data_IF_260053031225
#
_entry.id   IF_260053031225
#
_cell.length_a   1.000
_cell.length_b   1.000
_cell.length_c   1.000
_cell.angle_alpha   90.00
_cell.angle_beta   90.00
_cell.angle_gamma   90.00
#
_symmetry.space_group_name_H-M   'P 1'
#
loop_
_entity.id
_entity.type
_entity.pdbx_description
1 polymer ?
#
# COMPACT_ATOMS: atom_id res chain seq x y z
N UNK A 1 -21.94 23.08 5.93
CA UNK A 1 -20.76 23.91 5.97
C UNK A 1 -21.10 24.87 4.62
N UNK A 2 -20.91 26.06 4.84
CA UNK A 2 -20.92 27.36 3.04
C UNK A 2 -19.80 26.94 2.34
N UNK A 3 -19.69 26.13 1.41
CA UNK A 3 -18.66 25.69 0.60
C UNK A 3 -18.38 26.87 -0.02
N UNK A 4 -17.31 27.31 -0.14
CA UNK A 4 -17.15 29.17 -0.81
C UNK A 4 -16.83 28.58 -2.40
N UNK A 5 -15.85 27.57 -2.96
CA UNK A 5 -15.99 27.50 -4.29
C UNK A 5 -16.87 26.50 -4.96
N UNK A 6 -17.44 26.17 -4.18
CA UNK A 6 -18.87 25.37 -5.02
C UNK A 6 -19.94 26.52 -5.09
N UNK A 7 -19.80 27.79 -3.99
CA UNK A 7 -20.71 28.73 -4.36
C UNK A 7 -20.24 29.63 -5.41
N UNK A 8 -18.99 30.24 -5.52
CA UNK A 8 -18.28 30.59 -5.90
C UNK A 8 -18.27 30.30 -7.92
N UNK A 9 -18.56 29.00 -7.86
CA UNK A 9 -18.42 27.99 -9.29
C UNK A 9 -20.28 28.14 -9.67
N UNK A 10 -21.17 28.43 -8.98
CA UNK A 10 -22.73 28.41 -9.32
C UNK A 10 -23.01 29.95 -9.94
N UNK A 11 -21.95 30.99 -9.23
CA UNK A 11 -22.25 32.32 -9.82
C UNK A 11 -22.56 32.52 -11.38
N UNK A 12 -23.39 33.22 -11.94
CA UNK A 12 -23.45 33.64 -13.31
C UNK A 12 -22.67 34.62 -14.04
N UNK A 13 -22.71 34.86 -15.02
CA UNK A 13 -22.11 36.60 -15.66
C UNK A 13 -22.98 37.28 -15.04
N UNK A 14 -24.54 36.93 -14.65
CA UNK A 14 -25.35 37.87 -14.67
C UNK A 14 -25.74 38.38 -12.95
N UNK A 15 -25.15 37.15 -12.05
CA UNK A 15 -24.92 37.29 -11.16
C UNK A 15 -23.69 38.64 -10.28
N UNK A 16 -23.01 38.08 -11.37
CA UNK A 16 -21.95 39.47 -11.28
C UNK A 16 -22.00 40.62 -11.85
N UNK A 17 -23.15 40.70 -12.61
CA UNK A 17 -23.52 42.14 -13.08
C UNK A 17 -24.35 42.86 -12.58
N UNK A 18 -25.29 41.88 -11.40
CA UNK A 18 -25.88 42.71 -10.25
C UNK A 18 -25.10 42.55 -8.70
N UNK A 19 -24.15 42.45 -9.14
CA UNK A 19 -22.89 42.88 -7.87
C UNK A 19 -22.62 44.05 -8.67
N UNK A 20 -21.66 44.48 -9.39
CA UNK A 20 -21.47 45.21 -10.23
C UNK A 20 -22.42 46.42 -10.05
N UNK A 21 -23.63 46.60 -10.55
CA UNK A 21 -24.88 47.18 -10.28
C UNK A 21 -25.54 47.41 -8.99
N UNK A 22 -24.97 46.63 -7.77
CA UNK A 22 -25.39 47.25 -6.30
C UNK A 22 -24.54 48.01 -6.11
N UNK A 23 -23.44 48.20 -6.52
CA UNK A 23 -22.18 49.28 -5.69
C UNK A 23 -21.93 50.29 -7.35
N UNK A 24 -23.14 50.62 -7.71
CA UNK A 24 -23.42 51.67 -9.03
C UNK A 24 -22.53 51.82 -10.23
N UNK A 25 -21.37 50.62 -10.01
CA UNK A 25 -21.34 50.30 -11.74
C UNK A 25 -21.63 49.21 -12.46
N UNK A 26 -21.76 49.61 -13.66
CA UNK A 26 -22.11 49.02 -15.24
C UNK A 26 -21.01 48.23 -15.69
N UNK A 27 -21.63 46.57 -16.36
CA UNK A 27 -20.67 46.09 -16.99
C UNK A 27 -21.07 46.11 -18.40
N UNK A 28 -20.23 46.09 -19.27
CA UNK A 28 -20.38 45.82 -20.62
C UNK A 28 -19.32 44.87 -20.90
N UNK A 29 -19.61 44.28 -22.08
CA UNK A 29 -19.07 43.32 -22.38
C UNK A 29 -17.77 43.25 -23.62
N UNK A 30 -16.39 42.93 -22.81
CA UNK A 30 -15.46 42.78 -23.82
C UNK A 30 -15.17 41.77 -24.71
N UNK A 31 -14.25 42.15 -25.39
CA UNK A 31 -13.99 41.24 -26.74
C UNK A 31 -14.51 39.81 -26.66
N UNK A 32 -13.54 39.19 -25.73
CA UNK A 32 -13.68 37.53 -25.35
C UNK A 32 -14.53 37.54 -24.20
N UNK A 33 -15.43 37.97 -23.86
CA UNK A 33 -16.23 37.68 -23.16
C UNK A 33 -16.30 38.03 -21.74
N UNK A 34 -15.18 38.71 -21.12
CA UNK A 34 -14.90 39.42 -20.19
C UNK A 34 -15.58 40.78 -19.98
N UNK A 35 -16.16 41.04 -18.50
CA UNK A 35 -16.83 41.95 -17.96
C UNK A 35 -16.10 42.92 -17.65
N UNK A 36 -16.52 44.11 -18.14
CA UNK A 36 -15.87 45.41 -17.93
C UNK A 36 -16.22 46.38 -17.26
N UNK A 37 -15.84 46.61 -16.09
CA UNK A 37 -16.31 47.85 -15.23
C UNK A 37 -15.48 48.65 -14.54
N UNK A 38 -16.03 49.86 -14.40
CA UNK A 38 -15.46 50.80 -13.21
C UNK A 38 -14.92 50.21 -11.83
N UNK A 39 -13.49 50.47 -11.69
CA UNK A 39 -12.77 49.81 -10.65
C UNK A 39 -13.77 50.44 -9.32
N UNK A 40 -14.53 49.90 -8.72
CA UNK A 40 -15.47 49.92 -7.54
C UNK A 40 -14.38 49.08 -6.36
N UNK A 41 -13.56 48.54 -6.64
CA UNK A 41 -12.99 48.17 -5.69
C UNK A 41 -11.83 48.85 -4.68
N UNK A 42 -11.18 49.85 -5.53
CA UNK A 42 -10.77 51.22 -4.04
C UNK A 42 -11.07 52.31 -4.54
N UNK A 43 -12.15 52.65 -5.59
CA UNK A 43 -12.66 53.78 -5.26
C UNK A 43 -14.43 53.90 -5.37
N UNK A 44 -15.01 54.87 -4.38
CA UNK A 44 -16.04 55.13 -4.02
C UNK A 44 -16.84 54.79 -5.19
N UNK A 45 -16.18 55.87 -5.84
CA UNK A 45 -17.28 56.72 -7.13
C UNK A 45 -16.02 56.87 -8.21
N UNK A 46 -16.74 56.74 -9.48
CA UNK A 46 -15.60 57.82 -10.67
C UNK A 46 -14.08 56.99 -10.69
N UNK A 47 -14.65 55.71 -10.57
CA UNK A 47 -13.27 53.99 -11.02
C UNK A 47 -13.34 54.44 -12.58
N UNK A 48 -11.88 54.28 -13.09
CA UNK A 48 -11.68 53.90 -14.51
C UNK A 48 -12.25 52.79 -14.61
N UNK A 49 -12.42 52.42 -16.43
CA UNK A 49 -13.29 51.27 -16.80
C UNK A 49 -12.02 50.36 -16.76
N UNK A 50 -11.53 49.47 -15.74
CA UNK A 50 -10.48 48.67 -15.90
C UNK A 50 -10.49 47.62 -14.47
N UNK A 51 -11.54 47.58 -14.30
CA UNK A 51 -11.83 46.14 -13.39
C UNK A 51 -12.44 45.41 -14.61
N UNK A 52 -11.81 44.16 -14.59
CA UNK A 52 -11.84 43.09 -15.48
C UNK A 52 -12.45 41.79 -15.23
N UNK A 53 -13.65 41.16 -14.90
CA UNK A 53 -14.00 39.87 -14.45
C UNK A 53 -14.25 38.90 -15.70
N UNK A 54 -13.31 38.03 -15.69
CA UNK A 54 -13.17 36.73 -16.18
C UNK A 54 -14.02 35.22 -16.01
N UNK A 55 -15.14 35.02 -16.99
CA UNK A 55 -15.63 34.23 -16.55
C UNK A 55 -15.06 32.85 -16.29
N UNK A 56 -14.15 32.64 -16.89
CA UNK A 56 -13.45 31.39 -17.36
C UNK A 56 -12.81 30.67 -15.93
N UNK A 57 -12.33 31.91 -15.54
CA UNK A 57 -11.20 31.71 -13.79
C UNK A 57 -12.35 32.59 -12.82
N UNK A 58 -13.36 33.09 -12.81
CA UNK A 58 -14.66 33.74 -11.93
C UNK A 58 -13.35 34.39 -11.21
N UNK A 59 -12.51 34.87 -11.93
CA UNK A 59 -11.42 36.33 -11.18
C UNK A 59 -12.04 37.39 -11.77
N UNK A 60 -11.87 38.73 -10.60
CA UNK A 60 -11.71 40.34 -11.09
C UNK A 60 -10.15 40.56 -11.25
N UNK A 61 -9.86 41.09 -12.21
CA UNK A 61 -8.56 41.76 -12.35
C UNK A 61 -8.79 43.43 -12.39
N UNK A 62 -8.19 44.06 -11.73
CA UNK A 62 -7.95 45.52 -11.52
C UNK A 62 -6.81 45.91 -12.13
N UNK A 63 -6.72 46.49 -13.21
CA UNK A 63 -5.32 47.38 -14.00
C UNK A 63 -5.30 48.53 -13.43
N UNK A 64 -5.92 49.26 -12.33
CA UNK A 64 -5.43 50.14 -11.70
C UNK A 64 -4.72 50.28 -10.42
N UNK A 65 -4.35 48.85 -9.80
CA UNK A 65 -3.14 48.67 -8.63
C UNK A 65 -4.02 47.30 -7.77
N UNK A 66 -4.69 46.95 -7.80
CA UNK A 66 -5.61 46.08 -6.89
C UNK A 66 -4.84 44.45 -7.42
N UNK A 67 -4.63 44.33 -8.63
CA UNK A 67 -4.70 42.37 -9.10
C UNK A 67 -5.65 41.91 -9.34
N UNK A 68 -5.39 40.44 -8.83
CA UNK A 68 -6.40 39.82 -9.43
C UNK A 68 -7.02 39.28 -8.08
N UNK A 69 -8.40 39.42 -7.67
CA UNK A 69 -9.12 38.88 -6.24
C UNK A 69 -10.74 38.03 -6.91
N UNK A 70 -11.49 37.50 -5.97
CA UNK A 70 -12.94 37.08 -6.06
C UNK A 70 -13.69 38.06 -6.01
N UNK A 71 -14.71 37.56 -6.19
CA UNK A 71 -16.08 38.38 -5.66
C UNK A 71 -16.28 38.42 -4.48
N UNK A 72 -15.85 37.93 -3.14
CA UNK A 72 -15.70 37.82 -1.94
C UNK A 72 -14.67 39.05 -1.95
N UNK A 73 -13.65 39.09 -2.21
CA UNK A 73 -12.64 40.10 -1.70
C UNK A 73 -13.13 41.56 -2.62
N UNK A 74 -13.94 41.15 -3.47
CA UNK A 74 -14.77 42.11 -4.30
C UNK A 74 -15.20 43.40 -2.80
N UNK A 75 -15.97 42.55 -2.71
CA UNK A 75 -17.22 43.08 -1.52
C UNK A 75 -16.84 43.17 -0.29
N UNK A 76 -15.37 42.58 0.37
CA UNK A 76 -14.75 42.88 1.39
C UNK A 76 -14.52 44.55 1.48
N UNK A 77 -13.57 44.31 0.18
CA UNK A 77 -13.09 45.88 -0.20
C UNK A 77 -13.79 47.12 -0.57
N UNK A 78 -15.59 46.96 -0.55
CA UNK A 78 -16.42 47.53 -0.48
C UNK A 78 -17.09 47.99 0.83
N UNK A 79 -17.18 47.11 1.88
CA UNK A 79 -17.47 47.16 3.24
C UNK A 79 -16.51 47.81 3.44
N UNK A 80 -15.25 47.93 3.70
CA UNK A 80 -14.01 48.32 4.25
C UNK A 80 -13.98 49.62 3.68
N UNK A 81 -14.66 50.14 2.18
CA UNK A 81 -14.46 51.61 2.07
C UNK A 81 -15.36 52.38 2.57
N UNK A 82 -16.52 51.55 3.13
CA UNK A 82 -17.95 52.29 3.57
C UNK A 82 -17.85 52.04 4.98
N UNK A 83 -16.87 51.66 5.78
CA UNK A 83 -16.42 51.61 7.10
C UNK A 83 -17.37 50.36 7.64
N UNK A 84 -17.77 49.65 6.79
CA UNK A 84 -18.55 48.49 7.69
C UNK A 84 -17.76 47.33 8.02
N UNK A 85 -18.78 46.50 8.70
CA UNK A 85 -18.01 44.92 9.28
C UNK A 85 -17.94 44.16 7.76
N UNK A 86 -16.91 43.52 7.60
CA UNK A 86 -16.52 43.05 6.71
C UNK A 86 -15.84 41.55 6.68
N UNK A 87 -16.40 41.16 7.53
CA UNK A 87 -15.56 39.71 8.22
C UNK A 87 -16.22 38.69 7.28
N UNK A 88 -15.73 38.07 7.12
CA UNK A 88 -16.46 36.58 5.52
C UNK A 88 -17.68 36.53 5.31
N UNK A 89 -18.21 36.52 6.79
CA UNK A 89 -19.69 36.38 7.05
C UNK A 89 -20.51 37.17 6.80
N UNK A 90 -20.06 38.52 6.62
CA UNK A 90 -20.53 39.77 6.31
C UNK A 90 -20.35 40.13 4.91
N UNK A 91 -19.72 39.49 3.85
CA UNK A 91 -19.76 39.00 2.95
C UNK A 91 -20.58 38.51 2.03
N UNK A 92 -20.66 36.93 2.65
CA UNK A 92 -21.26 36.36 2.26
C UNK A 92 -23.22 36.96 2.50
N UNK A 93 -23.08 37.19 3.53
CA UNK A 93 -24.52 37.88 3.69
C UNK A 93 -24.84 39.32 2.91
N UNK A 94 -23.96 39.98 2.48
CA UNK A 94 -23.74 40.76 1.93
C UNK A 94 -24.13 40.21 -0.19
N UNK A 95 -23.80 39.46 -0.60
CA UNK A 95 -23.85 38.71 -1.45
C UNK A 95 -25.27 37.67 -1.52
N UNK A 96 -25.50 37.53 -0.62
CA UNK A 96 -26.51 36.74 -0.43
C UNK A 96 -27.77 38.25 -0.74
N UNK A 97 -27.75 39.00 -0.26
CA UNK A 97 -28.82 40.34 0.12
C UNK A 97 -28.97 40.88 -1.52
N UNK A 98 -27.74 40.70 -2.14
CA UNK A 98 -27.45 41.38 -3.62
C UNK A 98 -28.39 40.31 -4.74
N UNK A 99 -28.36 39.02 -4.52
CA UNK A 99 -28.34 38.27 -5.53
C UNK A 99 -29.78 37.62 -5.06
N UNK A 100 -30.42 37.90 -3.44
CA UNK A 100 -31.94 37.65 -3.26
C UNK A 100 -31.48 36.07 -3.24
N UNK A 101 -30.61 35.50 -2.67
CA UNK A 101 -30.75 33.97 -2.29
C UNK A 101 -30.60 33.93 -0.81
N UNK A 102 -31.63 33.19 -0.22
CA UNK A 102 -31.19 32.86 1.39
C UNK A 102 -30.30 32.19 1.55
N UNK A 103 -28.63 32.40 2.16
CA UNK A 103 -27.59 32.03 2.60
C UNK A 103 -28.04 31.12 3.94
N UNK A 104 -28.16 30.08 4.34
CA UNK A 104 -28.25 29.74 5.47
C UNK A 104 -26.98 29.51 6.24
N UNK A 105 -26.31 30.52 7.20
CA UNK A 105 -25.40 30.36 7.27
C UNK A 105 -25.53 30.10 8.57
N UNK A 106 -26.47 29.64 9.38
CA UNK A 106 -26.76 28.80 10.67
C UNK A 106 -26.69 27.40 10.67
N UNK A 107 -25.35 26.92 11.38
CA UNK A 107 -25.11 25.74 11.94
C UNK A 107 -26.09 25.56 13.10
N UNK A 108 -27.28 25.69 13.29
CA UNK A 108 -27.69 25.77 14.76
C UNK A 108 -28.43 24.51 14.47
N UNK A 109 -27.68 23.21 15.11
CA UNK A 109 -28.06 22.38 15.38
C UNK A 109 -28.95 22.35 16.71
N UNK A 110 -30.06 22.08 16.40
CA UNK A 110 -30.85 22.72 17.90
C UNK A 110 -30.91 21.17 18.72
N UNK A 111 -29.60 21.77 20.14
CA UNK A 111 -29.39 20.07 20.98
C UNK A 111 -27.54 20.48 21.34
N UNK A 112 -27.90 20.82 22.20
CA UNK A 112 -26.25 20.79 23.47
C UNK A 112 -24.84 21.01 22.45
N UNK A 113 -24.63 22.05 22.10
CA UNK A 113 -23.17 22.24 22.24
C UNK A 113 -22.77 24.00 21.98
N UNK A 114 -22.48 24.97 22.58
CA UNK A 114 -22.39 26.05 22.26
C UNK A 114 -21.25 26.53 21.62
N UNK A 115 -20.35 25.37 21.06
CA UNK A 115 -18.62 24.89 20.85
C UNK A 115 -18.49 23.97 19.61
N UNK A 116 -19.65 23.37 18.93
CA UNK A 116 -18.75 22.42 17.94
C UNK A 116 -17.32 22.76 17.90
N UNK A 117 -16.53 22.63 18.76
CA UNK A 117 -15.02 22.64 17.91
C UNK A 117 -15.27 21.43 16.67
N UNK A 118 -15.11 22.11 15.23
CA UNK A 118 -15.02 20.96 14.29
C UNK A 118 -13.66 20.38 14.61
N UNK A 119 -13.66 19.00 14.20
CA UNK A 119 -12.92 17.81 14.63
C UNK A 119 -12.31 18.29 13.02
N UNK A 120 -10.86 19.04 12.99
CA UNK A 120 -10.25 19.07 11.93
C UNK A 120 -9.32 17.85 11.63
N UNK A 121 -9.38 16.87 12.03
CA UNK A 121 -9.19 14.98 11.74
C UNK A 121 -9.95 14.60 10.38
N UNK A 122 -10.00 15.58 9.78
CA UNK A 122 -10.17 15.02 8.09
C UNK A 122 -8.92 15.09 7.39
N UNK A 123 -7.89 15.65 7.76
CA UNK A 123 -6.57 16.02 6.95
C UNK A 123 -6.11 14.43 6.57
N UNK A 124 -5.85 13.98 7.44
CA UNK A 124 -5.61 12.45 7.09
C UNK A 124 -6.43 11.63 5.85
N UNK A 125 -7.58 12.00 5.73
CA UNK A 125 -8.35 11.30 4.51
C UNK A 125 -7.70 11.62 3.55
N UNK A 126 -6.96 12.92 3.07
CA UNK A 126 -6.47 13.57 2.00
C UNK A 126 -4.98 12.57 1.83
N UNK A 127 -4.68 12.46 3.09
CA UNK A 127 -3.55 11.25 2.72
C UNK A 127 -3.85 9.52 2.57
N UNK A 128 -5.28 9.11 2.52
CA UNK A 128 -5.75 7.53 2.05
C UNK A 128 -6.05 8.38 0.53
N UNK A 129 -5.81 9.02 -0.31
CA UNK A 129 -5.49 9.13 -1.81
C UNK A 129 -4.98 7.99 -2.20
N UNK A 130 -5.50 6.52 -2.23
CA UNK A 130 -5.47 4.99 -3.11
C UNK A 130 -4.22 5.46 -4.05
N UNK A 131 -3.34 5.59 -3.59
CA UNK A 131 -2.15 5.11 -4.98
C UNK A 131 -2.74 4.34 -5.98
N UNK A 132 -3.19 4.31 -7.35
CA UNK A 132 -3.20 2.85 -7.87
C UNK A 132 -2.52 2.38 -8.12
N UNK A 133 -2.62 0.94 -7.26
CA UNK A 133 -1.79 -0.37 -7.23
C UNK A 133 -1.24 -0.75 -8.50
N UNK A 134 -0.08 -0.43 -8.68
CA UNK A 134 0.83 -1.25 -10.39
C UNK A 134 0.70 -2.41 -10.11
N UNK A 135 0.33 -3.40 -10.31
CA UNK A 135 0.34 -4.59 -10.35
C UNK A 135 1.42 -5.36 -11.07
N UNK A 136 2.69 -5.95 -10.88
CA UNK A 136 3.15 -6.28 -11.93
C UNK A 136 2.85 -7.20 -12.32
N UNK A 137 3.15 -6.91 -13.87
CA UNK A 137 3.53 -8.22 -14.94
C UNK A 137 4.42 -9.07 -14.59
N UNK A 138 4.05 -9.75 -14.14
CA UNK A 138 5.24 -11.27 -14.36
C UNK A 138 5.40 -11.78 -15.56
N UNK A 139 6.49 -12.13 -16.19
CA UNK A 139 7.07 -12.75 -17.33
C UNK A 139 6.89 -14.54 -17.02
N UNK A 140 5.19 -14.74 -17.69
CA UNK A 140 5.31 -15.89 -18.01
C UNK A 140 6.34 -16.80 -18.85
N UNK A 141 6.66 -18.04 -18.67
CA UNK A 141 7.50 -18.78 -19.37
C UNK A 141 6.28 -19.86 -20.07
N UNK A 142 6.87 -20.53 -21.16
CA UNK A 142 6.54 -21.87 -21.69
C UNK A 142 6.61 -23.04 -20.57
N UNK A 143 5.95 -23.83 -20.15
CA UNK A 143 6.34 -25.03 -18.89
C UNK A 143 6.80 -26.27 -19.57
N UNK A 144 6.81 -25.98 -21.44
CA UNK A 144 7.51 -27.03 -21.83
C UNK A 144 9.21 -27.20 -21.82
N UNK A 145 9.74 -25.66 -21.06
CA UNK A 145 11.00 -25.88 -20.93
C UNK A 145 11.53 -26.42 -19.79
N UNK A 146 10.62 -26.91 -18.77
CA UNK A 146 10.85 -28.31 -17.62
C UNK A 146 11.25 -29.31 -18.41
N UNK A 147 10.72 -29.97 -19.62
CA UNK A 147 11.03 -31.21 -20.14
C UNK A 147 12.57 -30.97 -20.31
N UNK A 148 13.40 -29.74 -20.60
CA UNK A 148 14.71 -29.59 -20.96
C UNK A 148 15.65 -30.60 -19.56
N UNK A 149 15.02 -30.62 -18.56
CA UNK A 149 15.35 -31.04 -17.59
C UNK A 149 15.15 -32.10 -17.27
N UNK A 150 16.02 -33.43 -16.19
CA UNK A 150 15.82 -34.59 -15.83
C UNK A 150 15.04 -34.93 -14.94
N UNK A 151 14.33 -35.41 -14.78
CA UNK A 151 13.56 -35.76 -13.36
C UNK A 151 14.67 -36.82 -12.52
N UNK A 152 15.37 -36.08 -12.29
CA UNK A 152 16.50 -36.82 -11.32
C UNK A 152 16.46 -35.62 -9.64
N UNK A 153 15.83 -36.52 -8.58
CA UNK A 153 15.78 -36.17 -7.57
C UNK A 153 17.19 -35.56 -6.89
N UNK A 154 17.56 -34.84 -6.17
CA UNK A 154 18.94 -34.74 -5.00
C UNK A 154 18.66 -35.77 -3.64
N UNK A 155 19.54 -36.93 -3.46
CA UNK A 155 19.95 -37.93 -3.24
C UNK A 155 19.86 -37.18 -1.59
N UNK A 156 20.31 -35.80 -1.45
CA UNK A 156 20.69 -35.35 -0.15
C UNK A 156 19.01 -34.76 0.86
N UNK A 157 18.42 -34.33 -0.35
CA UNK A 157 17.26 -33.64 -0.01
C UNK A 157 15.99 -35.13 0.58
N UNK A 158 16.21 -35.81 -0.14
CA UNK A 158 15.45 -37.12 0.25
C UNK A 158 15.98 -37.35 1.65
N UNK A 159 17.09 -37.72 1.78
CA UNK A 159 18.19 -38.09 3.07
C UNK A 159 17.86 -37.19 3.96
N UNK A 160 17.50 -35.89 3.84
CA UNK A 160 16.76 -35.21 5.14
C UNK A 160 15.51 -35.38 5.73
N UNK A 161 15.00 -35.85 4.39
CA UNK A 161 13.41 -35.86 4.93
C UNK A 161 12.50 -35.62 4.10
N UNK A 162 12.66 -35.10 2.89
CA UNK A 162 11.63 -35.03 1.45
C UNK A 162 11.22 -35.96 1.09
N UNK A 163 9.96 -36.32 0.76
CA UNK A 163 9.52 -37.58 -0.04
C UNK A 163 9.78 -37.04 -1.26
N UNK A 164 9.76 -38.67 -2.43
CA UNK A 164 9.68 -38.32 -3.84
C UNK A 164 8.48 -37.74 -4.41
N UNK A 165 7.18 -38.01 -3.87
CA UNK A 165 5.98 -37.28 -3.59
C UNK A 165 6.12 -35.84 -3.92
N UNK A 166 6.33 -35.19 -2.84
CA UNK A 166 6.48 -33.91 -2.77
C UNK A 166 7.82 -33.49 -3.63
N UNK A 167 8.90 -34.04 -3.66
CA UNK A 167 9.27 -33.41 -5.08
C UNK A 167 9.17 -33.48 -6.51
N UNK A 168 8.20 -34.63 -6.86
CA UNK A 168 7.00 -34.58 -8.08
C UNK A 168 6.09 -33.74 -8.07
N UNK A 169 5.44 -33.42 -7.05
CA UNK A 169 4.45 -31.89 -6.71
C UNK A 169 4.76 -30.84 -7.21
N UNK A 170 6.18 -30.81 -6.23
CA UNK A 170 7.08 -29.06 -6.34
C UNK A 170 7.56 -29.41 -8.14
N UNK A 171 7.43 -29.93 -8.94
CA UNK A 171 8.34 -29.94 -10.52
C UNK A 171 10.01 -30.20 -10.04
N UNK A 172 10.30 -30.70 -9.18
CA UNK A 172 11.66 -30.33 -8.66
C UNK A 172 12.58 -31.14 -9.91
N UNK A 173 13.50 -30.82 -10.55
CA UNK A 173 14.15 -31.49 -11.57
C UNK A 173 15.57 -31.11 -11.44
N UNK A 174 16.38 -32.13 -12.33
CA UNK A 174 18.12 -31.98 -12.30
C UNK A 174 18.29 -30.79 -13.76
N UNK A 175 19.16 -30.41 -13.79
CA UNK A 175 20.22 -29.43 -14.73
C UNK A 175 21.22 -30.48 -14.65
N UNK A 176 21.61 -31.77 -15.85
CA UNK A 176 22.67 -31.98 -15.52
C UNK A 176 24.51 -31.41 -15.58
N UNK A 177 24.14 -30.54 -16.61
CA UNK A 177 25.18 -30.20 -17.54
C UNK A 177 25.97 -29.23 -16.41
N UNK A 178 24.88 -28.35 -15.45
CA UNK A 178 25.19 -27.37 -14.64
C UNK A 178 25.26 -27.93 -13.19
N UNK A 179 25.21 -29.06 -13.03
CA UNK A 179 25.11 -30.00 -11.81
C UNK A 179 24.21 -29.29 -10.23
N UNK A 180 23.07 -28.92 -11.36
CA UNK A 180 21.91 -28.16 -10.16
C UNK A 180 21.01 -28.78 -10.40
N UNK A 181 20.54 -28.70 -8.71
CA UNK A 181 18.40 -29.02 -8.67
C UNK A 181 18.07 -27.63 -9.00
N UNK A 182 16.55 -27.82 -10.07
CA UNK A 182 16.01 -26.82 -10.58
C UNK A 182 14.49 -26.87 -9.93
N UNK A 183 14.26 -25.48 -9.16
CA UNK A 183 13.10 -25.35 -8.58
C UNK A 183 12.13 -24.19 -9.32
N UNK A 184 11.10 -25.41 -10.05
CA UNK A 184 10.18 -23.94 -10.81
C UNK A 184 9.58 -23.35 -9.74
N UNK A 185 9.13 -21.84 -10.63
CA UNK A 185 8.41 -20.75 -9.67
C UNK A 185 7.35 -20.49 -10.43
N UNK A 186 5.95 -20.79 -9.73
CA UNK A 186 4.88 -20.56 -10.07
C UNK A 186 4.35 -19.55 -9.27
N UNK A 187 3.50 -18.55 -10.39
CA UNK A 187 2.32 -17.35 -9.58
C UNK A 187 1.07 -18.42 -8.35
N UNK A 188 0.54 -17.86 -8.06
CA UNK A 188 -0.75 -18.12 -7.40
C UNK A 188 -1.88 -18.29 -8.32
N UNK A 189 -1.90 -18.23 -9.15
CA UNK A 189 -2.91 -18.94 -10.57
C UNK A 189 -1.90 -20.42 -11.26
N UNK A 190 -1.09 -20.68 -10.92
CA UNK A 190 -0.08 -21.66 -12.02
C UNK A 190 0.98 -21.76 -12.67
N UNK A 191 0.59 -20.17 -13.27
CA UNK A 191 1.53 -20.14 -14.40
C UNK A 191 3.12 -20.01 -14.17
N UNK A 192 3.79 -20.71 -14.45
CA UNK A 192 5.68 -20.53 -14.33
C UNK A 192 6.17 -18.78 -14.97
N UNK A 193 6.65 -18.47 -13.96
CA UNK A 193 7.25 -17.29 -13.93
C UNK A 193 8.74 -17.32 -13.51
N UNK A 194 9.44 -18.24 -13.08
CA UNK A 194 10.76 -18.42 -13.29
C UNK A 194 10.82 -19.63 -12.69
N UNK A 195 12.68 -19.56 -12.99
CA UNK A 195 13.05 -21.01 -12.51
C UNK A 195 14.75 -20.51 -11.83
N UNK A 196 14.42 -21.39 -10.45
CA UNK A 196 15.61 -21.36 -9.54
C UNK A 196 16.29 -22.57 -9.61
N UNK A 197 17.90 -22.24 -9.60
CA UNK A 197 18.93 -23.48 -9.36
C UNK A 197 19.25 -23.46 -7.87
N UNK A 198 19.69 -24.75 -7.43
CA UNK A 198 20.77 -24.63 -6.53
C UNK A 198 22.15 -25.45 -6.48
N UNK A 199 23.16 -24.97 -6.34
CA UNK A 199 24.15 -25.38 -7.22
C UNK A 199 24.54 -26.31 -5.95
N UNK A 200 25.25 -27.67 -6.69
CA UNK A 200 25.95 -28.28 -5.82
C UNK A 200 26.98 -28.65 -6.23
N UNK A 201 28.17 -28.21 -6.74
CA UNK A 201 29.52 -27.80 -7.17
C UNK A 201 29.87 -27.04 -5.61
N UNK A 202 30.46 -27.42 -5.37
CA UNK A 202 31.29 -26.95 -3.74
C UNK A 202 32.07 -25.13 -3.98
N UNK A 203 32.62 -24.80 -4.76
CA UNK A 203 33.16 -23.79 -6.05
C UNK A 203 32.23 -22.82 -5.92
N UNK A 204 31.11 -23.19 -6.53
CA UNK A 204 29.96 -22.22 -7.28
C UNK A 204 28.87 -22.09 -5.86
N UNK A 205 29.03 -23.26 -5.17
CA UNK A 205 28.13 -23.19 -3.57
C UNK A 205 28.39 -21.87 -2.50
N UNK A 206 29.60 -21.52 -2.18
CA UNK A 206 30.57 -20.34 -2.08
C UNK A 206 29.83 -18.86 -2.25
N UNK A 207 30.00 -19.53 -3.90
CA UNK A 207 29.40 -17.43 -5.08
C UNK A 207 28.48 -17.41 -4.07
N UNK A 208 27.49 -19.00 -4.66
CA UNK A 208 25.81 -18.30 -4.47
C UNK A 208 25.28 -19.90 -4.24
N UNK A 209 24.52 -20.11 -3.02
CA UNK A 209 23.75 -21.43 -3.13
C UNK A 209 22.70 -21.90 -4.14
N UNK A 210 22.15 -20.23 -4.30
CA UNK A 210 20.86 -20.28 -5.06
C UNK A 210 20.65 -19.73 -6.15
N UNK A 211 20.76 -19.55 -7.18
CA UNK A 211 20.63 -18.58 -8.23
C UNK A 211 19.23 -18.86 -9.37
N UNK A 212 19.09 -17.67 -10.35
CA UNK A 212 18.03 -18.03 -11.18
C UNK A 212 18.68 -18.99 -12.10
N UNK A 213 18.05 -20.25 -13.19
CA UNK A 213 18.24 -20.74 -14.06
C UNK A 213 18.94 -19.95 -15.52
N UNK A 214 19.82 -20.29 -15.87
CA UNK A 214 20.39 -19.58 -17.19
C UNK A 214 20.35 -21.01 -18.02
N UNK A 215 19.43 -20.89 -19.44
CA UNK A 215 19.91 -21.37 -20.30
C UNK A 215 20.04 -20.96 -21.43
N UNK A 216 21.70 -21.22 -22.06
CA UNK A 216 22.48 -20.79 -22.61
C UNK A 216 22.32 -18.88 -22.83
N UNK A 217 21.74 -18.09 -23.28
CA UNK A 217 21.74 -16.72 -22.90
C UNK A 217 20.74 -15.85 -22.42
N UNK A 218 19.36 -17.18 -22.32
CA UNK A 218 18.46 -16.95 -21.48
C UNK A 218 18.46 -16.77 -19.74
N UNK A 219 18.03 -16.26 -19.53
CA UNK A 219 17.71 -15.92 -17.94
C UNK A 219 16.25 -16.50 -17.39
N UNK A 220 15.81 -16.78 -16.52
CA UNK A 220 14.22 -16.91 -15.50
C UNK A 220 14.47 -16.93 -14.53
N UNK A 221 14.83 -15.85 -14.29
CA UNK A 221 14.50 -15.05 -13.40
C UNK A 221 13.40 -14.12 -12.84
N UNK A 222 12.77 -13.67 -12.06
CA UNK A 222 11.67 -13.33 -11.61
C UNK A 222 11.63 -12.23 -10.34
N UNK A 223 10.86 -11.46 -10.32
CA UNK A 223 10.75 -10.64 -8.73
C UNK A 223 10.51 -11.24 -7.47
N UNK A 224 11.21 -11.74 -6.84
CA UNK A 224 10.70 -12.73 -5.80
C UNK A 224 9.50 -12.10 -5.06
N UNK A 225 9.74 -10.70 -4.82
CA UNK A 225 8.70 -9.76 -4.14
C UNK A 225 7.23 -9.90 -4.60
N UNK A 226 7.06 -10.63 -5.53
CA UNK A 226 5.78 -10.28 -6.60
C UNK A 226 5.35 -11.96 -6.60
N UNK A 227 6.22 -13.05 -5.88
CA UNK A 227 5.30 -14.54 -6.07
C UNK A 227 5.59 -14.61 -4.30
N UNK A 228 4.92 -15.86 -4.18
CA UNK A 228 5.26 -16.35 -2.77
C UNK A 228 5.49 -18.12 -3.14
N UNK A 229 6.45 -18.93 -3.03
CA UNK A 229 7.17 -19.92 -3.50
C UNK A 229 6.20 -21.13 -2.38
N UNK A 230 5.17 -22.06 -3.11
CA UNK A 230 4.24 -23.02 -2.34
C UNK A 230 2.81 -22.34 -2.52
N UNK A 231 2.51 -21.55 -2.37
CA UNK A 231 2.01 -20.46 -2.45
C UNK A 231 0.60 -21.39 -3.39
N UNK A 232 0.86 -21.75 -4.61
CA UNK A 232 0.11 -22.27 -5.72
C UNK A 232 -0.20 -23.63 -4.89
N UNK A 233 0.82 -24.57 -4.93
CA UNK A 233 0.37 -25.56 -4.22
C UNK A 233 0.01 -25.57 -3.16
N UNK A 234 0.00 -24.86 -2.01
CA UNK A 234 -0.85 -24.89 -0.52
C UNK A 234 -2.15 -24.45 -0.41
N UNK A 235 -2.44 -23.59 -1.65
CA UNK A 235 -3.75 -22.26 -1.79
C UNK A 235 -4.76 -22.95 -1.25
N UNK A 236 -5.22 -24.14 -1.36
CA UNK A 236 -7.07 -24.78 -1.17
C UNK A 236 -6.43 -24.96 0.60
N UNK A 237 -5.15 -25.89 1.13
CA UNK A 237 -5.54 -25.71 2.58
C UNK A 237 -5.27 -24.91 3.12
N UNK A 238 -4.70 -23.60 2.92
CA UNK A 238 -4.22 -21.97 3.38
C UNK A 238 -5.54 -21.77 3.54
N UNK A 239 -6.28 -21.58 2.40
CA UNK A 239 -7.95 -21.15 2.29
C UNK A 239 -8.82 -22.00 3.50
N UNK A 240 -8.98 -23.10 3.76
CA UNK A 240 -9.81 -23.98 4.41
C UNK A 240 -8.87 -24.14 5.80
N UNK A 241 -7.77 -24.12 5.77
CA UNK A 241 -7.43 -23.56 7.32
C UNK A 241 -7.35 -22.30 7.65
N UNK A 242 -7.53 -21.04 7.01
CA UNK A 242 -7.59 -19.62 7.08
C UNK A 242 -6.48 -19.23 7.44
N UNK A 243 -5.16 -19.91 7.72
CA UNK A 243 -3.49 -20.28 8.09
C UNK A 243 -2.33 -20.02 6.82
N UNK A 244 -1.60 -19.06 7.45
CA UNK A 244 -0.75 -19.31 6.37
C UNK A 244 0.85 -19.65 7.48
N UNK A 245 1.70 -20.10 7.25
CA UNK A 245 3.02 -19.92 7.67
C UNK A 245 3.94 -19.38 7.00
N UNK A 246 5.15 -18.21 7.41
CA UNK A 246 5.98 -18.08 6.40
C UNK A 246 7.12 -18.24 6.87
N UNK A 247 7.79 -18.95 5.67
CA UNK A 247 9.39 -19.13 5.49
C UNK A 247 10.50 -18.63 4.82
N UNK A 248 11.80 -18.34 5.12
CA UNK A 248 12.32 -17.93 4.10
C UNK A 248 12.83 -18.57 3.04
N UNK A 249 12.96 -19.88 2.73
CA UNK A 249 13.55 -20.92 1.78
C UNK A 249 12.78 -21.51 1.27
N UNK A 250 12.98 -21.77 -0.01
CA UNK A 250 12.13 -22.53 -1.22
C UNK A 250 11.63 -24.43 -0.52
N UNK A 251 12.64 -24.73 -0.01
CA UNK A 251 13.33 -26.31 0.77
C UNK A 251 12.10 -26.29 1.91
N UNK A 252 11.84 -25.00 2.79
CA UNK A 252 10.95 -25.23 4.04
C UNK A 252 9.49 -25.02 3.76
N UNK A 253 9.04 -25.05 2.26
CA UNK A 253 7.77 -25.58 1.50
C UNK A 253 7.68 -26.86 1.50
N UNK A 254 8.79 -27.84 0.83
CA UNK A 254 8.73 -29.25 0.44
C UNK A 254 8.64 -30.09 1.92
N UNK A 255 9.55 -29.37 2.59
CA UNK A 255 9.47 -30.45 4.22
C UNK A 255 8.12 -30.38 4.62
N UNK A 256 7.77 -28.89 4.98
CA UNK A 256 6.04 -28.96 4.73
C UNK A 256 5.31 -29.44 4.02
N UNK A 257 5.19 -29.89 3.04
CA UNK A 257 4.51 -31.12 2.47
C UNK A 257 4.61 -32.18 2.57
N UNK A 258 5.76 -32.80 3.22
CA UNK A 258 6.10 -33.99 3.42
C UNK A 258 5.55 -34.10 4.36
N UNK A 259 5.48 -33.01 5.62
CA UNK A 259 5.14 -33.58 7.12
C UNK A 259 3.30 -33.43 7.00
N UNK A 260 2.54 -32.54 5.86
CA UNK A 260 1.10 -32.23 5.67
C UNK A 260 0.43 -32.55 4.80
N UNK A 261 1.24 -33.20 3.13
CA UNK A 261 0.64 -33.10 2.35
C UNK A 261 -0.21 -32.37 2.10
N UNK A 262 -1.40 -32.61 1.78
CA UNK A 262 -2.84 -31.44 1.35
C UNK A 262 -2.98 -31.00 2.51
N UNK A 263 -2.79 -31.20 3.98
CA UNK A 263 -2.86 -29.67 4.72
C UNK A 263 -1.83 -28.78 5.07
N UNK A 264 -0.67 -29.01 4.06
CA UNK A 264 0.36 -28.15 4.08
C UNK A 264 0.13 -26.54 3.55
N UNK A 265 0.56 -25.75 4.80
CA UNK A 265 -0.27 -24.28 4.76
C UNK A 265 1.61 -23.50 4.76
N UNK A 266 2.11 -23.90 4.32
CA UNK A 266 3.49 -23.30 4.53
C UNK A 266 3.68 -22.31 2.88
N UNK A 267 4.78 -21.24 2.99
CA UNK A 267 4.39 -20.44 2.24
C UNK A 267 6.19 -19.45 2.24
N UNK A 268 6.99 -19.59 1.39
CA UNK A 268 8.48 -18.67 1.62
C UNK A 268 8.72 -17.65 0.66
N UNK A 269 8.61 -16.79 1.55
CA UNK A 269 9.21 -15.58 0.39
C UNK A 269 10.47 -15.06 -0.07
N UNK A 270 11.02 -16.43 -0.66
CA UNK A 270 12.41 -16.25 -1.22
C UNK A 270 13.60 -15.19 -0.81
N UNK A 271 13.67 -15.05 0.55
CA UNK A 271 14.13 -13.70 0.83
C UNK A 271 14.28 -13.35 2.14
N UNK A 272 15.02 -12.42 2.66
CA UNK A 272 15.26 -11.93 4.25
C UNK A 272 13.90 -10.73 4.24
N UNK A 273 13.27 -10.57 3.56
CA UNK A 273 11.86 -9.00 3.77
C UNK A 273 11.01 -9.78 2.71
N UNK A 274 9.73 -9.72 3.45
CA UNK A 274 8.31 -10.16 2.56
C UNK A 274 7.95 -8.36 2.14
N UNK A 275 7.47 -8.56 0.84
CA UNK A 275 6.30 -7.25 0.35
C UNK A 275 5.26 -7.10 1.35
N UNK A 276 4.59 -5.74 0.81
CA UNK A 276 3.31 -5.81 0.45
C UNK A 276 2.79 -6.22 -0.18
N UNK A 277 3.14 -6.74 -1.55
CA UNK A 277 2.10 -7.59 -2.63
C UNK A 277 2.47 -9.24 -1.91
N UNK A 278 3.08 -10.13 -1.65
CA UNK A 278 3.11 -10.96 -1.03
C UNK A 278 2.26 -10.87 0.22
N UNK A 279 1.96 -10.07 1.39
CA UNK A 279 1.34 -10.05 2.17
C UNK A 279 -0.56 -10.19 1.79
N UNK A 280 -0.28 -9.23 0.50
CA UNK A 280 -1.65 -9.03 -0.01
C UNK A 280 -2.41 -10.48 -0.63
N UNK A 281 -1.68 -11.19 -1.26
CA UNK A 281 -1.58 -12.28 -1.53
C UNK A 281 -2.26 -13.15 -0.79
N UNK A 282 -1.75 -13.40 0.61
CA UNK A 282 -2.11 -13.81 1.42
C UNK A 282 -3.27 -13.28 2.27
N UNK A 283 -3.30 -12.04 2.63
CA UNK A 283 -5.04 -11.68 2.79
C UNK A 283 -6.15 -11.79 2.32
N UNK A 284 -6.02 -11.87 0.97
CA UNK A 284 -6.90 -11.80 -0.39
C UNK A 284 -7.48 -13.05 -0.45
N UNK A 285 -6.66 -14.52 -0.09
CA UNK A 285 -7.25 -15.76 0.68
C UNK A 285 -8.17 -15.73 1.48
N UNK A 286 -8.09 -14.55 2.50
CA UNK A 286 -8.98 -14.67 3.64
C UNK A 286 -8.63 -15.57 4.85
N UNK A 287 -7.05 -15.83 4.91
CA UNK A 287 -6.46 -15.90 6.09
C UNK A 287 -7.32 -15.22 7.50
N UNK A 288 -7.17 -15.99 8.35
CA UNK A 288 -7.16 -15.14 9.86
C UNK A 288 -5.78 -15.38 10.58
N UNK A 289 -4.79 -16.23 10.22
CA UNK A 289 -4.08 -16.27 11.41
C UNK A 289 -2.68 -16.10 10.54
N UNK A 290 -1.67 -16.04 10.89
CA UNK A 290 -0.47 -15.66 9.87
C UNK A 290 0.99 -16.59 11.24
N UNK A 291 1.57 -17.52 10.85
CA UNK A 291 2.78 -17.48 11.65
C UNK A 291 4.24 -17.20 10.74
N UNK A 292 5.28 -16.63 11.29
CA UNK A 292 6.10 -16.10 11.38
C UNK A 292 7.48 -16.97 11.94
N UNK A 293 8.01 -17.97 10.49
CA UNK A 293 8.74 -18.79 10.78
C UNK A 293 9.96 -18.82 10.45
N UNK A 294 10.85 -17.31 10.15
CA UNK A 294 12.19 -17.06 9.41
C UNK A 294 13.00 -17.95 9.97
N UNK A 295 14.21 -17.99 9.93
CA UNK A 295 15.49 -19.02 9.94
C UNK A 295 16.48 -18.61 11.02
N UNK A 296 16.83 -19.40 11.98
CA UNK A 296 16.98 -18.94 13.75
C UNK A 296 18.48 -17.80 13.07
N UNK A 297 18.52 -16.81 13.68
CA UNK A 297 19.52 -16.07 13.33
C UNK A 297 20.11 -15.55 14.99
N UNK A 298 19.96 -16.07 16.13
CA UNK A 298 20.01 -15.35 17.31
C UNK A 298 20.56 -16.72 17.73
N UNK A 299 21.70 -16.76 18.97
CA UNK A 299 21.82 -17.76 20.14
C UNK A 299 21.53 -18.02 21.35
N UNK A 300 20.86 -17.01 21.83
CA UNK A 300 20.04 -17.07 22.64
C UNK A 300 19.33 -15.75 22.79
N UNK A 301 17.81 -15.63 23.67
CA UNK A 301 17.09 -15.24 23.61
C UNK A 301 17.57 -13.60 24.50
N UNK A 302 16.80 -12.47 24.63
CA UNK A 302 17.66 -11.39 25.36
C UNK A 302 18.92 -10.93 24.93
N UNK A 303 19.63 -10.55 23.92
CA UNK A 303 20.41 -10.48 23.27
C UNK A 303 20.25 -9.40 22.02
N UNK A 304 21.67 -8.57 22.19
CA UNK A 304 21.40 -7.84 20.73
C UNK A 304 20.84 -8.50 19.38
N UNK A 305 21.11 -9.70 18.93
CA UNK A 305 21.46 -10.38 18.05
C UNK A 305 20.33 -11.03 17.75
N UNK A 306 19.62 -11.14 19.20
CA UNK A 306 17.76 -11.48 19.30
C UNK A 306 16.74 -10.20 18.93
N UNK A 307 17.46 -8.92 19.35
CA UNK A 307 16.74 -7.99 19.02
C UNK A 307 16.77 -7.89 17.62
N UNK A 308 18.11 -7.61 16.90
CA UNK A 308 17.90 -7.75 15.35
C UNK A 308 16.82 -8.62 14.87
N UNK A 309 16.86 -10.23 15.22
CA UNK A 309 15.89 -11.10 14.70
C UNK A 309 14.52 -10.40 14.62
N UNK A 310 14.39 -9.94 15.83
CA UNK A 310 12.97 -9.81 16.40
C UNK A 310 12.46 -8.30 15.23
N UNK A 311 13.61 -7.73 14.92
CA UNK A 311 13.13 -6.04 14.46
C UNK A 311 12.34 -6.92 12.62
N UNK A 312 13.40 -8.00 12.21
CA UNK A 312 12.68 -8.61 11.24
C UNK A 312 11.43 -9.25 11.26
N UNK A 313 11.16 -9.94 12.18
CA UNK A 313 10.18 -10.43 12.28
C UNK A 313 8.88 -9.45 12.47
N UNK A 314 8.79 -8.60 13.04
CA UNK A 314 7.91 -7.10 13.92
C UNK A 314 7.86 -6.64 12.38
N UNK A 315 8.95 -6.51 11.35
CA UNK A 315 8.47 -5.55 10.33
C UNK A 315 7.60 -6.88 9.39
N UNK A 316 7.95 -7.90 9.03
CA UNK A 316 6.60 -8.80 8.76
C UNK A 316 6.01 -8.84 9.00
N UNK A 317 5.24 -8.83 10.46
CA UNK A 317 4.60 -8.94 11.60
C UNK A 317 3.45 -7.35 11.23
N UNK A 318 4.41 -6.17 10.88
CA UNK A 318 3.52 -5.00 10.65
C UNK A 318 2.37 -5.01 9.19
N UNK A 319 2.84 -5.97 8.10
CA UNK A 319 2.35 -6.53 7.33
C UNK A 319 0.85 -6.84 7.42
N UNK A 320 0.59 -7.61 8.74
CA UNK A 320 -0.59 -8.51 9.01
C UNK A 320 -1.22 -8.41 9.83
N UNK A 321 -0.37 -7.74 11.44
CA UNK A 321 -1.22 -7.74 13.19
C UNK A 321 -2.49 -6.48 12.41
N UNK A 322 -2.92 -5.48 12.02
CA UNK A 322 -3.69 -4.80 11.66
C UNK A 322 -4.84 -5.56 11.28
N UNK A 323 -4.61 -6.66 10.51
CA UNK A 323 -5.77 -7.46 9.96
C UNK A 323 -6.49 -8.79 10.30
N UNK A 324 -5.54 -9.37 10.82
CA UNK A 324 -5.50 -10.77 11.31
C UNK A 324 -4.52 -10.92 12.46
N UNK A 325 -4.74 -12.22 13.00
CA UNK A 325 -4.05 -12.63 14.08
C UNK A 325 -2.41 -13.49 13.64
N UNK A 326 -1.30 -12.67 14.53
CA UNK A 326 0.13 -12.52 13.75
C UNK A 326 0.59 -13.47 15.02
N UNK A 327 1.31 -14.52 14.25
CA UNK A 327 2.42 -15.48 15.57
C UNK A 327 3.66 -14.98 14.74
N UNK A 328 4.68 -15.53 15.73
CA UNK A 328 5.92 -15.69 15.54
C UNK A 328 6.36 -16.84 16.38
N UNK A 329 7.15 -17.79 15.34
CA UNK A 329 7.87 -19.15 16.11
C UNK A 329 9.46 -18.74 16.72
N UNK A 330 9.75 -18.97 17.77
CA UNK A 330 11.08 -18.45 18.52
C UNK A 330 11.46 -20.84 18.76
N UNK A 331 12.73 -20.94 19.01
CA UNK A 331 13.22 -22.08 19.80
C UNK A 331 13.69 -21.74 21.16
N UNK A 332 13.11 -21.57 22.07
CA UNK A 332 13.63 -21.31 23.45
C UNK A 332 14.43 -22.66 23.83
N UNK A 333 13.81 -23.48 23.88
CA UNK A 333 14.35 -25.49 23.67
C UNK A 333 15.45 -25.56 23.35
N UNK A 334 16.17 -24.86 22.59
CA UNK A 334 17.04 -25.14 21.27
C UNK A 334 17.67 -26.14 20.69
N UNK A 335 16.42 -26.42 19.82
CA UNK A 335 15.82 -27.46 18.67
C UNK A 335 17.03 -27.00 17.68
N UNK A 336 16.95 -25.74 17.36
CA UNK A 336 17.07 -25.55 15.84
C UNK A 336 19.27 -24.72 16.37
N UNK A 337 19.82 -25.34 15.03
CA UNK A 337 20.97 -24.31 14.97
C UNK A 337 21.16 -23.14 14.59
N UNK A 338 21.77 -22.45 14.54
CA UNK A 338 22.20 -21.35 14.26
C UNK A 338 21.83 -21.40 12.42
N UNK A 339 20.63 -20.62 11.58
CA UNK A 339 20.42 -20.69 10.44
C UNK A 339 19.77 -21.55 10.00
N UNK A 340 18.91 -22.79 11.24
CA UNK A 340 18.03 -23.56 9.98
C UNK A 340 16.82 -22.79 10.21
N UNK A 341 16.00 -23.39 9.63
CA UNK A 341 14.51 -22.96 9.38
C UNK A 341 13.88 -24.04 10.33
N UNK A 342 13.05 -23.69 11.14
CA UNK A 342 12.27 -24.07 11.75
C UNK A 342 11.41 -25.45 11.33
N UNK A 343 11.11 -25.61 9.46
CA UNK A 343 11.06 -26.74 8.94
C UNK A 343 12.17 -27.50 8.73
N UNK A 344 13.55 -27.21 8.98
CA UNK A 344 14.84 -28.60 9.36
C UNK A 344 14.36 -29.41 10.27
N UNK A 345 13.67 -28.91 11.34
CA UNK A 345 13.15 -29.58 12.42
C UNK A 345 12.59 -30.72 12.01
N UNK A 346 12.76 -31.96 13.07
CA UNK A 346 11.37 -33.17 12.88
C UNK A 346 9.89 -32.35 12.86
N UNK A 347 9.53 -33.43 12.32
CA UNK A 347 7.69 -32.84 12.00
C UNK A 347 6.92 -33.01 13.60
N UNK A 348 7.65 -33.62 14.77
CA UNK A 348 7.08 -33.82 16.34
C UNK A 348 7.88 -32.85 17.04
N UNK A 349 8.81 -32.31 16.60
CA UNK A 349 9.76 -30.95 17.29
C UNK A 349 8.71 -29.45 16.67
N UNK A 350 8.89 -29.74 15.39
CA UNK A 350 8.22 -28.44 14.64
C UNK A 350 7.07 -28.55 15.51
N UNK A 351 5.84 -29.43 15.52
CA UNK A 351 4.74 -29.63 16.08
C UNK A 351 4.64 -29.07 17.46
N UNK A 352 6.07 -29.27 18.38
CA UNK A 352 6.22 -29.43 19.63
C UNK A 352 6.36 -27.45 19.87
N UNK A 353 7.18 -27.05 18.79
CA UNK A 353 7.34 -25.50 18.80
C UNK A 353 6.14 -24.38 18.47
N UNK A 354 5.14 -25.81 17.39
CA UNK A 354 4.11 -24.65 17.64
C UNK A 354 3.00 -24.46 18.73
N UNK A 355 3.18 -25.30 19.42
CA UNK A 355 2.62 -25.24 21.02
C UNK A 355 2.89 -24.16 21.63
N UNK A 356 4.35 -24.75 22.01
CA UNK A 356 4.78 -24.02 23.16
C UNK A 356 5.65 -22.41 22.98
N UNK A 357 6.37 -22.60 21.39
CA UNK A 357 7.05 -21.52 21.12
C UNK A 357 6.03 -20.43 20.42
N UNK A 358 4.79 -20.37 19.77
CA UNK A 358 4.32 -19.60 19.28
C UNK A 358 3.90 -18.54 20.15
N UNK A 359 4.07 -17.54 19.53
CA UNK A 359 4.14 -16.47 20.34
C UNK A 359 3.39 -15.02 19.68
N UNK A 360 2.14 -14.47 20.09
CA UNK A 360 1.46 -13.35 19.43
C UNK A 360 2.45 -12.43 19.49
N UNK A 361 2.14 -11.62 18.42
CA UNK A 361 2.72 -9.89 17.93
C UNK A 361 1.44 -9.24 17.58
N UNK A 362 1.53 -8.44 18.89
CA UNK A 362 0.24 -7.23 19.31
C UNK A 362 0.82 -6.05 17.95
N UNK A 363 -0.14 -5.20 17.99
CA UNK A 363 0.41 -3.81 17.37
C UNK A 363 0.93 -3.23 18.08
N UNK A 364 0.65 -3.70 19.62
CA UNK A 364 1.85 -2.12 20.69
C UNK A 364 2.85 -2.93 20.34
N UNK A 365 3.75 -4.08 20.74
CA UNK A 365 5.27 -4.97 20.39
C UNK A 365 5.44 -4.24 19.07
N UNK A 366 4.80 -4.24 18.02
CA UNK A 366 5.16 -3.46 16.66
C UNK A 366 5.33 -2.05 16.71
N UNK A 367 4.61 -1.50 17.36
CA UNK A 367 4.41 0.21 17.39
C UNK A 367 5.97 0.91 18.30
N UNK A 368 6.44 0.19 18.68
CA UNK A 368 7.57 0.61 20.16
C UNK A 368 8.62 0.78 19.30
N UNK A 369 8.64 0.74 18.44
CA UNK A 369 9.87 1.25 17.29
C UNK A 369 9.94 2.00 16.14
N UNK A 370 8.97 2.88 16.16
CA UNK A 370 8.75 3.82 15.32
C UNK A 370 9.12 5.48 16.19
#
# INVERSE_FOLDING_TARGET
>A
MFDKDKFKSSLTNHDIEKVLAYYNAEGTEGKNGEIIAETICHNKTGGSHKLYYYPETQLFHCYTGCGSFDVFTLIEKRLKMEGKAHSFIDCITTLGKILEININLTSKVKGIQKSVKKIHDWDWLNKIQKKEKVQPQLKIHNERILTYFDEIYPKAWYQAGISLETMEKYQIKFYPEMFQTVIPHHDHEGNLIGIRSRNWDKEFVKKAKYIPTYINDTGYNHPLGYALYGLYQNKEAIIQRKKAMIVEGEKSCLFSDTFYGEDNFVVAICGSNMSKYQAELLLNLGIEEVIIAIDKEYMQVDTPEFDEYMKKVKKIGKLFAPYIQTYHLTDTNSVLNYKDSPLDATKSELEEMMKVDKHILTLKQIRNED
#
